data_IF_087932723819
#
_entry.id   IF_087932723819
#
_cell.length_a   1.000
_cell.length_b   1.000
_cell.length_c   1.000
_cell.angle_alpha   90.00
_cell.angle_beta   90.00
_cell.angle_gamma   90.00
#
_symmetry.space_group_name_H-M   'P 1'
#
loop_
_entity.id
_entity.type
_entity.pdbx_description
1 polymer ?
#
# COMPACT_ATOMS: atom_id res chain seq x y z
N UNK A 1 23.43 26.22 -3.03
CA UNK A 1 23.40 25.25 -3.05
C UNK A 1 22.66 24.67 -4.30
N UNK A 2 23.62 23.44 -4.60
CA UNK A 2 23.46 22.80 -6.08
C UNK A 2 22.81 22.13 -5.93
N UNK A 3 21.79 22.37 -7.32
CA UNK A 3 21.76 21.39 -8.63
C UNK A 3 21.62 20.42 -8.28
N UNK A 4 19.69 20.48 -8.34
CA UNK A 4 19.29 19.05 -9.47
C UNK A 4 19.63 18.06 -10.18
N UNK A 5 20.26 17.07 -9.07
CA UNK A 5 20.86 15.73 -9.54
C UNK A 5 19.74 14.40 -9.67
N UNK A 6 19.06 14.66 -10.66
CA UNK A 6 18.21 13.72 -10.54
C UNK A 6 18.86 12.25 -10.45
N UNK A 7 18.73 11.28 -9.63
CA UNK A 7 19.59 10.43 -9.41
C UNK A 7 18.78 9.35 -9.92
N UNK A 8 17.22 8.99 -9.63
CA UNK A 8 16.86 8.32 -9.78
C UNK A 8 16.42 7.46 -11.50
N UNK A 9 16.93 6.53 -12.10
CA UNK A 9 16.14 5.97 -13.47
C UNK A 9 14.76 5.09 -13.18
N UNK A 10 14.29 4.84 -14.24
CA UNK A 10 13.02 4.29 -14.60
C UNK A 10 12.73 3.30 -13.83
N UNK A 11 14.03 2.15 -13.67
CA UNK A 11 13.98 0.79 -12.98
C UNK A 11 13.52 1.56 -11.41
N UNK A 12 14.60 2.33 -11.11
CA UNK A 12 14.38 2.36 -9.49
C UNK A 12 13.22 3.31 -8.92
N UNK A 13 12.36 4.45 -10.13
CA UNK A 13 11.42 4.64 -9.74
C UNK A 13 10.15 3.62 -9.61
N UNK A 14 10.66 3.02 -10.18
CA UNK A 14 9.19 1.49 -10.37
C UNK A 14 9.34 0.68 -9.24
N UNK A 15 10.51 0.72 -8.68
CA UNK A 15 10.94 0.04 -7.50
C UNK A 15 10.37 0.49 -6.14
N UNK A 16 10.83 2.18 -6.11
CA UNK A 16 10.36 2.86 -5.01
C UNK A 16 9.02 2.83 -5.50
N UNK A 17 8.07 2.67 -6.31
CA UNK A 17 6.43 2.59 -6.59
C UNK A 17 6.23 1.58 -5.91
N UNK A 18 6.79 0.39 -5.90
CA UNK A 18 6.35 -0.81 -5.94
C UNK A 18 6.73 -0.47 -4.24
N UNK A 19 7.21 -0.63 -4.09
CA UNK A 19 7.81 -0.62 -2.50
C UNK A 19 7.29 0.43 -1.53
N UNK A 20 6.68 1.43 -1.90
CA UNK A 20 5.74 2.21 -0.97
C UNK A 20 4.43 1.57 -1.23
N UNK A 21 3.63 1.13 -2.42
CA UNK A 21 2.46 0.82 -2.63
C UNK A 21 2.25 -1.12 -2.19
N UNK A 22 3.38 -1.80 -1.80
CA UNK A 22 3.33 -2.94 -1.16
C UNK A 22 3.62 -2.66 0.44
N UNK A 23 2.56 -2.33 1.08
CA UNK A 23 2.32 -1.90 2.58
C UNK A 23 2.10 -3.22 3.59
N UNK A 24 1.80 -3.03 4.28
CA UNK A 24 1.08 -3.85 5.67
C UNK A 24 0.01 -4.34 4.70
N UNK A 25 -0.83 -4.05 4.33
CA UNK A 25 -2.61 -3.86 4.16
C UNK A 25 -2.40 -5.16 3.14
N UNK A 26 -1.63 -6.00 2.52
CA UNK A 26 -1.87 -7.08 1.74
C UNK A 26 -1.62 -8.59 3.27
N UNK A 27 -0.96 -7.85 4.09
CA UNK A 27 -0.80 -8.85 4.87
C UNK A 27 -1.75 -9.22 6.00
N UNK A 28 -2.40 -7.79 6.03
CA UNK A 28 -3.53 -7.89 7.41
C UNK A 28 -5.28 -7.94 6.74
N UNK A 29 -5.06 -7.00 5.32
CA UNK A 29 -6.37 -6.78 4.90
C UNK A 29 -7.37 -8.59 4.20
N UNK A 30 -6.08 -9.21 3.46
CA UNK A 30 -6.61 -9.96 3.18
C UNK A 30 -7.76 -10.96 3.01
N UNK A 31 -7.27 -11.01 4.47
CA UNK A 31 -8.15 -11.81 5.52
C UNK A 31 -9.58 -10.75 5.89
N UNK A 32 -9.98 -9.74 5.45
CA UNK A 32 -11.20 -8.91 5.82
C UNK A 32 -11.33 -8.80 4.49
N UNK A 33 -11.47 -8.99 3.50
CA UNK A 33 -11.22 -9.01 2.18
C UNK A 33 -12.34 -10.08 1.65
N UNK A 34 -11.60 -11.17 2.11
CA UNK A 34 -12.14 -12.53 2.13
C UNK A 34 -13.71 -13.23 3.05
N UNK A 35 -12.93 -12.08 3.87
CA UNK A 35 -14.49 -12.57 5.25
C UNK A 35 -15.77 -11.47 4.62
N UNK A 36 -15.63 -10.54 3.75
CA UNK A 36 -16.76 -9.27 3.41
C UNK A 36 -17.52 -9.98 1.77
N UNK A 37 -16.48 -11.28 1.45
CA UNK A 37 -16.60 -11.77 -0.14
C UNK A 37 -17.53 -13.11 0.55
N UNK A 38 -17.74 -13.55 1.70
CA UNK A 38 -18.11 -14.77 2.36
C UNK A 38 -17.64 -16.01 1.86
N UNK A 39 -16.50 -15.67 2.21
CA UNK A 39 -15.20 -16.79 1.70
C UNK A 39 -15.00 -16.97 0.38
N UNK A 40 -15.36 -16.39 -0.56
CA UNK A 40 -15.54 -16.18 -2.31
C UNK A 40 -14.03 -15.92 -2.80
N UNK A 41 -13.48 -16.40 -3.19
CA UNK A 41 -12.09 -16.80 -3.63
C UNK A 41 -12.19 -15.59 -4.90
N UNK A 42 -13.22 -15.95 -5.89
CA UNK A 42 -13.67 -15.51 -7.42
C UNK A 42 -13.66 -14.26 -7.06
N UNK A 43 -15.18 -13.43 -5.99
CA UNK A 43 -15.18 -12.47 -5.77
C UNK A 43 -14.31 -11.35 -5.02
N UNK A 44 -13.53 -11.74 -4.26
CA UNK A 44 -12.26 -11.28 -3.50
C UNK A 44 -10.93 -10.59 -4.60
N UNK A 45 -10.71 -11.93 -5.50
CA UNK A 45 -9.81 -11.14 -6.90
C UNK A 45 -10.72 -10.02 -7.54
N UNK A 46 -12.21 -10.12 -8.09
CA UNK A 46 -12.92 -9.26 -8.16
C UNK A 46 -12.10 -7.83 -7.23
N UNK A 47 -12.75 -7.54 -6.25
CA UNK A 47 -12.55 -6.29 -5.91
C UNK A 47 -11.28 -6.56 -5.57
N UNK A 48 -10.50 -6.76 -5.84
CA UNK A 48 -8.49 -6.90 -5.78
C UNK A 48 -8.59 -6.36 -7.31
N UNK A 49 -9.47 -6.79 -8.52
CA UNK A 49 -9.24 -5.94 -9.95
C UNK A 49 -9.77 -4.39 -9.64
N UNK A 50 -11.04 -4.65 -9.65
CA UNK A 50 -11.40 -3.17 -8.99
C UNK A 50 -10.64 -1.97 -8.44
N UNK A 51 -10.07 -2.00 -7.03
CA UNK A 51 -9.31 -1.68 -6.44
C UNK A 51 -7.87 -1.06 -7.13
N UNK A 52 -7.75 -2.29 -7.93
CA UNK A 52 -6.23 -1.80 -8.65
C UNK A 52 -6.50 -0.96 -9.48
N UNK A 53 -7.97 -0.94 -9.86
CA UNK A 53 -8.27 -0.57 -11.70
C UNK A 53 -8.46 1.02 -11.02
N UNK A 54 -8.87 1.09 -9.64
CA UNK A 54 -9.25 2.49 -9.53
C UNK A 54 -7.91 3.50 -9.15
N UNK A 55 -6.50 2.65 -8.84
CA UNK A 55 -5.44 3.47 -8.47
C UNK A 55 -4.72 3.37 -9.81
N UNK A 56 -4.82 2.39 -10.72
CA UNK A 56 -4.24 2.89 -12.08
C UNK A 56 -4.63 3.98 -12.93
N UNK A 57 -6.30 4.22 -13.19
CA UNK A 57 -6.47 5.70 -13.55
C UNK A 57 -6.34 6.83 -12.18
N UNK A 58 -6.05 6.51 -11.46
CA UNK A 58 -5.78 7.69 -10.61
C UNK A 58 -4.27 8.17 -11.21
N UNK A 59 -3.51 7.08 -10.67
CA UNK A 59 -1.88 7.36 -11.22
C UNK A 59 -1.91 7.93 -12.95
N UNK A 60 -2.75 7.14 -13.53
CA UNK A 60 -2.44 8.03 -15.14
C UNK A 60 -3.11 9.63 -14.79
N UNK A 61 -4.05 9.39 -14.61
CA UNK A 61 -4.26 11.12 -13.80
C UNK A 61 -2.92 12.12 -13.43
N UNK A 62 -2.72 11.49 -12.10
CA UNK A 62 -1.63 11.88 -11.24
C UNK A 62 -0.29 12.53 -12.11
N UNK A 63 0.07 11.27 -13.11
CA UNK A 63 1.18 11.39 -13.83
C UNK A 63 1.08 12.14 -14.85
N UNK A 64 -0.02 12.50 -15.50
CA UNK A 64 -0.38 13.49 -16.43
C UNK A 64 0.20 14.99 -16.04
N UNK A 65 -0.62 15.28 -14.59
CA UNK A 65 -0.71 16.28 -13.52
C UNK A 65 0.85 16.37 -13.34
N UNK A 66 1.70 15.47 -12.89
CA UNK A 66 3.19 15.53 -12.86
C UNK A 66 3.92 15.45 -14.04
N UNK A 67 3.50 15.65 -15.31
CA UNK A 67 4.25 15.51 -16.61
C UNK A 67 4.04 17.20 -16.75
N UNK A 68 2.83 17.89 -16.37
CA UNK A 68 2.71 19.20 -16.40
C UNK A 68 3.41 20.48 -15.21
N UNK A 69 3.36 19.89 -14.55
CA UNK A 69 3.90 20.79 -13.02
C UNK A 69 5.30 20.87 -12.91
N UNK A 70 6.01 21.67 -12.77
CA UNK A 70 7.45 21.62 -12.11
C UNK A 70 7.11 22.03 -10.64
N UNK A 71 6.09 22.19 -10.30
CA UNK A 71 6.38 22.39 -8.81
C UNK A 71 7.02 21.34 -8.04
N UNK A 72 7.46 21.57 -6.84
CA UNK A 72 7.55 20.53 -5.77
C UNK A 72 6.32 20.44 -4.47
N UNK A 73 5.94 19.56 -4.74
CA UNK A 73 5.16 18.94 -3.24
C UNK A 73 4.34 18.34 -3.48
N UNK A 74 4.18 17.42 -4.65
CA UNK A 74 3.68 16.12 -5.03
C UNK A 74 1.85 16.73 -5.53
N UNK A 75 1.24 16.30 -5.06
CA UNK A 75 -0.39 15.99 -5.08
C UNK A 75 -0.67 17.86 -4.45
N UNK A 76 -0.21 18.02 -3.66
CA UNK A 76 -0.41 19.11 -3.28
C UNK A 76 -0.35 20.65 -3.55
N UNK A 77 0.56 20.34 -4.59
CA UNK A 77 1.81 21.27 -5.81
C UNK A 77 0.24 21.73 -6.83
N UNK A 78 0.00 20.15 -7.19
CA UNK A 78 -0.99 20.03 -8.10
C UNK A 78 -2.12 20.31 -8.07
N UNK A 79 -3.21 20.64 -6.73
CA UNK A 79 -3.99 21.01 -6.36
C UNK A 79 -4.01 22.67 -6.22
N UNK A 80 -2.72 23.53 -6.07
CA UNK A 80 -2.96 24.64 -5.85
C UNK A 80 -2.73 24.97 -7.35
N UNK A 81 -1.78 24.13 -8.11
CA UNK A 81 -1.70 24.74 -9.72
C UNK A 81 -2.97 24.93 -10.48
N UNK A 82 -3.99 23.65 -10.48
CA UNK A 82 -4.24 23.47 -11.34
C UNK A 82 -5.80 23.37 -10.85
N UNK A 83 -6.36 23.53 -9.19
CA UNK A 83 -7.69 23.94 -8.77
C UNK A 83 -7.62 25.25 -8.33
N UNK A 84 -7.00 25.29 -7.22
CA UNK A 84 -7.26 26.73 -6.50
C UNK A 84 -6.07 26.50 -5.09
N UNK A 85 -5.66 27.48 -4.94
CA UNK A 85 -5.19 27.85 -3.55
C UNK A 85 -6.02 27.17 -2.36
N UNK A 86 -6.94 27.76 -2.12
CA UNK A 86 -8.07 27.57 -1.28
C UNK A 86 -8.06 25.79 -1.00
N UNK A 87 -8.08 24.81 -2.46
CA UNK A 87 -8.63 23.50 -2.39
C UNK A 87 -6.91 22.95 -1.82
N UNK A 88 -6.10 23.38 -2.08
CA UNK A 88 -4.56 22.95 -1.76
C UNK A 88 -4.81 23.22 -0.04
N UNK A 89 -4.82 24.51 0.02
CA UNK A 89 -5.31 24.39 1.65
C UNK A 89 -5.71 23.57 2.42
N UNK A 90 -7.16 23.11 1.58
CA UNK A 90 -8.32 22.74 2.60
C UNK A 90 -7.75 20.33 2.33
N UNK A 91 -7.29 20.08 1.21
CA UNK A 91 -6.10 19.07 1.04
C UNK A 91 -5.20 19.00 1.51
N UNK A 92 -4.32 20.12 2.14
CA UNK A 92 -3.26 19.81 2.97
C UNK A 92 -3.75 19.75 4.44
N UNK A 93 -4.65 20.19 4.73
CA UNK A 93 -5.04 20.49 6.20
C UNK A 93 -5.71 18.69 6.44
N UNK A 94 -6.76 18.78 5.27
CA UNK A 94 -6.83 17.08 5.25
C UNK A 94 -5.78 15.96 5.96
N UNK A 95 -5.02 16.09 4.82
CA UNK A 95 -3.74 15.40 4.96
C UNK A 95 -2.95 15.43 5.99
N UNK A 96 -2.49 16.32 7.20
CA UNK A 96 -1.97 16.74 8.50
C UNK A 96 -3.16 16.35 9.01
N UNK A 97 -4.52 16.67 9.31
CA UNK A 97 -4.77 16.44 10.55
C UNK A 97 -5.84 15.15 10.56
N UNK A 98 -5.84 14.69 9.76
CA UNK A 98 -6.86 13.21 9.45
C UNK A 98 -5.76 12.07 8.82
N UNK A 99 -5.54 12.54 7.50
CA UNK A 99 -4.81 11.15 6.64
C UNK A 99 -3.33 10.41 7.22
N UNK A 100 -2.91 11.53 7.42
CA UNK A 100 -0.92 10.94 8.10
C UNK A 100 -1.34 10.37 9.42
N UNK A 101 -2.29 11.12 10.70
CA UNK A 101 -2.32 10.87 11.43
C UNK A 101 -3.04 9.19 11.67
N UNK A 102 -3.88 9.14 11.06
CA UNK A 102 -5.14 7.98 11.11
C UNK A 102 -4.33 6.74 10.32
N UNK A 103 -3.59 6.68 9.10
CA UNK A 103 -3.02 5.87 8.95
C UNK A 103 -1.65 5.55 9.60
N UNK A 104 -0.76 5.95 10.58
CA UNK A 104 0.12 5.87 10.84
C UNK A 104 -0.23 5.05 12.32
N UNK A 105 -1.74 5.79 12.87
CA UNK A 105 -1.71 5.03 13.99
C UNK A 105 -2.60 3.04 13.93
N UNK A 106 -3.08 3.45 12.78
CA UNK A 106 -3.46 2.20 12.60
C UNK A 106 -2.29 1.25 11.96
N UNK A 107 -1.54 1.37 11.30
CA UNK A 107 -0.39 0.66 10.69
C UNK A 107 0.71 0.47 11.94
N UNK A 108 0.84 1.09 12.96
CA UNK A 108 1.61 1.34 14.52
C UNK A 108 0.67 -0.10 15.21
N UNK A 109 -0.88 0.18 15.27
CA UNK A 109 -1.44 -0.62 15.74
C UNK A 109 -1.45 -2.06 15.58
N UNK A 110 -1.48 -2.24 14.36
CA UNK A 110 -1.16 -3.51 13.70
C UNK A 110 -0.03 -4.32 13.92
N UNK A 111 1.50 -3.71 13.70
CA UNK A 111 2.51 -3.72 14.06
C UNK A 111 2.26 -4.18 15.69
N UNK A 112 1.75 -3.35 16.42
CA UNK A 112 1.63 -3.68 17.83
C UNK A 112 0.69 -5.57 18.09
N UNK A 113 -0.03 -5.41 17.19
CA UNK A 113 -0.66 -6.76 17.13
C UNK A 113 0.32 -8.15 16.78
N UNK A 114 0.93 -7.97 16.07
CA UNK A 114 1.69 -9.21 15.02
C UNK A 114 3.17 -9.52 15.99
N UNK A 115 3.71 -7.90 16.87
CA UNK A 115 4.43 -8.13 17.50
C UNK A 115 4.12 -9.14 19.14
N UNK A 116 2.94 -9.15 19.87
CA UNK A 116 2.53 -9.67 20.45
C UNK A 116 2.06 -11.19 20.42
N UNK A 117 1.58 -11.63 19.12
CA UNK A 117 1.65 -12.91 18.18
C UNK A 117 2.70 -12.99 18.20
N UNK A 118 3.86 -12.84 17.45
CA UNK A 118 5.17 -13.14 17.25
C UNK A 118 6.18 -13.67 18.48
N UNK A 119 5.82 -12.82 19.20
CA UNK A 119 6.46 -13.41 20.73
C UNK A 119 6.00 -13.93 21.97
N UNK A 120 4.48 -14.46 21.36
CA UNK A 120 3.40 -15.43 22.36
C UNK A 120 3.00 -14.45 23.22
N UNK A 121 2.77 -12.90 23.58
CA UNK A 121 2.82 -12.50 24.77
C UNK A 121 0.92 -12.23 24.38
N UNK A 122 0.45 -11.96 25.65
CA UNK A 122 -0.65 -12.17 25.59
C UNK A 122 -1.33 -10.77 25.29
N UNK A 123 -2.29 -10.96 24.35
CA UNK A 123 -2.72 -10.29 23.12
C UNK A 123 -4.06 -9.35 23.89
N UNK A 124 -3.40 -8.67 25.01
CA UNK A 124 -4.38 -7.43 25.64
C UNK A 124 -4.47 -6.21 24.54
N UNK A 125 -5.48 -5.31 24.92
CA UNK A 125 -5.38 -4.42 24.53
C UNK A 125 -4.84 -3.05 24.51
N UNK A 126 -4.36 -3.20 25.87
CA UNK A 126 -3.49 -1.89 26.41
C UNK A 126 -1.85 -2.39 26.07
N UNK A 127 -1.88 -3.62 25.98
CA UNK A 127 -0.26 -4.03 25.64
C UNK A 127 -0.01 -4.00 24.15
N UNK A 128 -0.63 -4.35 23.15
CA UNK A 128 -0.51 -4.23 21.89
C UNK A 128 -0.58 -2.45 21.33
N UNK A 129 -1.51 -1.73 22.39
CA UNK A 129 -1.26 -0.18 22.35
C UNK A 129 -0.40 0.31 22.85
N UNK A 130 0.26 0.22 23.80
CA UNK A 130 1.66 0.21 24.31
C UNK A 130 3.07 -0.03 23.47
N UNK A 131 2.80 -1.08 22.72
CA UNK A 131 3.58 -1.46 21.44
C UNK A 131 3.61 -0.65 20.33
N UNK A 132 2.82 -0.28 20.09
CA UNK A 132 2.43 0.32 18.93
C UNK A 132 2.52 2.07 18.92
N UNK A 133 2.62 2.69 20.46
CA UNK A 133 3.30 3.80 20.76
C UNK A 133 4.32 3.76 20.50
N UNK A 134 4.91 2.57 20.93
CA UNK A 134 6.56 2.24 21.30
C UNK A 134 7.04 2.62 19.38
N UNK A 135 6.54 2.00 18.83
CA UNK A 135 6.49 1.76 17.21
C UNK A 135 6.75 3.34 16.68
N UNK A 136 5.70 4.28 17.13
CA UNK A 136 5.08 5.56 16.77
C UNK A 136 6.34 6.45 17.30
N UNK A 137 6.54 6.40 18.20
CA UNK A 137 7.88 7.56 18.95
C UNK A 137 9.34 7.12 18.19
N UNK A 138 9.56 5.84 18.28
CA UNK A 138 10.92 5.19 17.74
C UNK A 138 10.77 5.57 16.23
N UNK A 139 9.75 5.44 15.02
CA UNK A 139 10.06 6.01 13.96
C UNK A 139 9.51 7.58 13.30
N UNK A 140 9.09 8.42 14.38
CA UNK A 140 9.01 9.69 14.80
C UNK A 140 10.33 10.47 14.73
N UNK A 141 10.82 9.66 16.01
CA UNK A 141 12.39 9.89 16.56
C UNK A 141 13.53 9.61 15.72
N UNK A 142 13.39 8.58 15.03
CA UNK A 142 14.25 8.16 13.57
C UNK A 142 14.03 9.28 12.75
N UNK A 143 13.25 9.73 11.76
CA UNK A 143 12.87 10.24 11.15
C UNK A 143 13.66 11.75 11.40
N UNK A 144 12.67 12.60 12.42
CA UNK A 144 13.04 13.74 12.75
C UNK A 144 14.49 13.82 13.46
N UNK A 145 15.47 12.67 13.41
CA UNK A 145 16.85 13.06 13.19
C UNK A 145 17.71 12.83 12.12
N UNK A 146 17.42 11.67 11.42
CA UNK A 146 18.01 11.65 9.87
C UNK A 146 16.90 10.66 8.73
N UNK A 147 16.84 11.57 8.20
CA UNK A 147 15.83 11.07 6.98
C UNK A 147 16.95 10.33 6.36
N UNK A 148 18.00 9.98 6.06
CA UNK A 148 18.89 9.08 5.39
C UNK A 148 19.03 7.99 5.81
N UNK A 149 18.70 7.53 7.90
CA UNK A 149 18.55 6.47 8.13
C UNK A 149 16.92 6.20 7.77
N UNK A 150 16.10 7.07 8.16
CA UNK A 150 14.85 6.53 7.22
C UNK A 150 14.53 6.21 5.85
N UNK A 151 15.37 6.85 5.40
CA UNK A 151 15.54 5.96 3.64
C UNK A 151 16.70 4.69 3.88
N UNK A 152 17.16 4.57 4.06
CA UNK A 152 17.76 2.97 4.21
C UNK A 152 16.60 2.02 4.84
N UNK A 153 16.11 2.44 6.16
CA UNK A 153 15.09 1.24 6.82
C UNK A 153 14.13 0.77 5.46
N UNK A 154 13.68 2.46 4.78
CA UNK A 154 12.61 2.06 3.66
C UNK A 154 13.00 0.91 3.02
N UNK A 155 14.05 1.31 2.20
CA UNK A 155 14.69 0.11 1.84
C UNK A 155 15.31 -1.30 1.97
N UNK A 156 15.21 -1.34 3.02
CA UNK A 156 15.71 -2.86 3.93
C UNK A 156 14.28 -3.32 4.21
N UNK A 157 13.52 -2.90 4.52
CA UNK A 157 12.02 -3.08 5.05
C UNK A 157 11.26 -3.86 3.37
N UNK A 158 11.60 -3.06 2.26
CA UNK A 158 11.04 -3.18 1.26
C UNK A 158 11.36 -4.60 0.92
N UNK A 159 12.85 -4.62 0.66
CA UNK A 159 13.30 -5.87 0.15
C UNK A 159 12.84 -7.45 1.54
N UNK A 160 13.11 -7.04 2.80
CA UNK A 160 12.42 -8.11 3.81
C UNK A 160 10.95 -8.39 3.64
N UNK A 161 10.19 -7.34 2.65
CA UNK A 161 8.66 -7.63 2.74
C UNK A 161 8.46 -8.17 1.09
N UNK A 162 9.19 -8.26 0.52
CA UNK A 162 8.81 -9.04 -0.64
C UNK A 162 9.57 -10.21 -1.20
N UNK A 163 10.37 -10.90 0.27
CA UNK A 163 11.16 -12.11 0.00
C UNK A 163 9.66 -13.15 0.30
N UNK A 164 8.99 -12.78 1.55
CA UNK A 164 8.11 -13.38 1.41
C UNK A 164 6.91 -13.59 0.86
N UNK A 165 6.16 -12.24 0.60
CA UNK A 165 5.42 -12.31 -0.66
C UNK A 165 6.01 -13.25 -2.18
N UNK A 166 6.78 -12.99 -2.56
CA UNK A 166 7.35 -14.08 -4.08
C UNK A 166 7.80 -15.12 -3.30
N UNK A 167 8.01 -15.45 -1.94
CA UNK A 167 8.00 -17.00 -1.57
C UNK A 167 6.44 -17.41 -1.17
N UNK A 168 6.03 -16.96 -0.89
CA UNK A 168 4.65 -17.43 -1.07
C UNK A 168 4.07 -17.62 -2.60
N UNK A 169 4.24 -16.28 -3.23
CA UNK A 169 3.73 -16.82 -4.68
C UNK A 169 4.13 -18.21 -5.47
N UNK A 170 5.25 -18.09 -5.30
CA UNK A 170 5.94 -19.72 -5.58
C UNK A 170 5.73 -20.61 -5.05
N UNK A 171 5.26 -21.01 -4.00
CA UNK A 171 5.03 -21.89 -3.25
C UNK A 171 3.61 -22.33 -4.00
N UNK A 172 2.99 -21.72 -3.84
CA UNK A 172 1.31 -21.46 -4.17
C UNK A 172 1.36 -21.92 -6.07
N UNK A 173 2.47 -21.83 -6.77
CA UNK A 173 2.64 -22.08 -8.08
C UNK A 173 3.12 -23.43 -8.31
N UNK A 174 4.21 -24.07 -7.45
CA UNK A 174 4.79 -25.02 -7.62
C UNK A 174 4.03 -26.24 -6.32
N UNK A 175 4.01 -26.04 -5.22
CA UNK A 175 3.33 -26.73 -4.31
C UNK A 175 2.15 -27.09 -3.99
N UNK A 176 1.18 -27.96 -4.85
CA UNK A 176 0.21 -28.95 -4.06
C UNK A 176 0.31 -29.04 -3.02
N UNK A 177 0.21 -29.02 -1.95
CA UNK A 177 -0.51 -28.98 -0.50
C UNK A 177 -1.65 -29.60 -0.67
N UNK A 178 -2.38 -30.95 -0.57
CA UNK A 178 -3.43 -31.16 -0.05
C UNK A 178 -4.07 -29.98 1.59
N UNK A 179 -4.01 -29.06 0.91
CA UNK A 179 -4.70 -28.28 2.47
C UNK A 179 -6.12 -29.16 2.75
N UNK A 180 -6.12 -29.40 4.10
CA UNK A 180 -7.43 -29.91 4.69
C UNK A 180 -8.36 -28.90 4.51
N UNK A 181 -9.25 -28.90 3.53
CA UNK A 181 -10.19 -27.84 3.41
C UNK A 181 -11.47 -28.51 4.62
N UNK A 182 -11.22 -27.73 5.82
CA UNK A 182 -11.44 -28.13 6.55
C UNK A 182 -12.99 -27.50 6.36
N UNK A 183 -13.94 -28.13 6.62
CA UNK A 183 -15.19 -28.29 6.03
C UNK A 183 -16.33 -26.96 6.42
N UNK A 184 -15.71 -26.35 7.55
CA UNK A 184 -16.09 -25.27 7.92
C UNK A 184 -15.98 -23.83 7.84
N UNK A 185 -15.22 -23.50 6.87
CA UNK A 185 -15.17 -22.48 5.56
C UNK A 185 -16.36 -22.36 4.78
N UNK A 186 -17.55 -22.31 5.53
CA UNK A 186 -18.96 -21.77 4.94
C UNK A 186 -18.80 -20.81 3.59
N UNK A 187 -18.35 -21.38 2.75
CA UNK A 187 -18.60 -20.55 1.00
C UNK A 187 -19.69 -19.70 1.01
N UNK A 188 -20.19 -18.69 1.78
CA UNK A 188 -21.54 -18.27 1.69
C UNK A 188 -21.72 -17.76 0.29
N UNK A 189 -22.97 -18.49 -0.23
CA UNK A 189 -23.31 -18.40 -1.70
C UNK A 189 -23.57 -16.92 -2.26
N UNK A 190 -22.76 -16.94 -3.40
CA UNK A 190 -22.92 -15.20 -3.92
C UNK A 190 -24.55 -14.77 -3.59
N UNK A 191 -25.56 -15.13 -3.89
CA UNK A 191 -26.80 -14.63 -3.85
C UNK A 191 -26.70 -14.56 -2.33
N UNK A 192 -26.39 -14.64 -0.68
CA UNK A 192 -26.48 -14.22 -0.52
C UNK A 192 -25.52 -13.68 0.71
N UNK A 193 -24.26 -13.59 -0.43
CA UNK A 193 -23.29 -12.00 -0.31
C UNK A 193 -24.19 -10.66 -0.56
N UNK A 194 -24.52 -10.80 -1.37
CA UNK A 194 -25.63 -9.35 -2.06
C UNK A 194 -24.87 -8.51 -2.43
N UNK A 195 -24.71 -6.96 -2.16
CA UNK A 195 -23.96 -5.93 -2.02
C UNK A 195 -23.10 -6.04 -0.83
N UNK A 196 -23.12 -6.52 0.17
CA UNK A 196 -22.32 -6.87 1.10
C UNK A 196 -20.33 -6.86 0.68
N UNK A 197 -20.11 -7.73 -0.77
CA UNK A 197 -18.75 -7.03 -0.63
C UNK A 197 -18.39 -5.98 -0.80
N UNK A 198 -18.88 -5.19 -1.48
CA UNK A 198 -18.84 -3.99 -1.30
C UNK A 198 -18.24 -3.12 -0.47
N UNK A 199 -17.97 -3.60 0.57
CA UNK A 199 -17.39 -3.23 2.25
C UNK A 199 -15.98 -3.92 2.01
N UNK A 200 -15.53 -4.55 1.07
CA UNK A 200 -14.91 -4.85 0.73
C UNK A 200 -13.53 -3.88 0.05
N UNK A 201 -14.29 -3.16 -0.76
CA UNK A 201 -13.74 -2.23 -1.38
C UNK A 201 -12.72 -1.07 -0.69
N UNK A 202 -12.76 -0.28 0.89
CA UNK A 202 -11.84 0.40 1.84
C UNK A 202 -10.67 -0.74 2.30
N UNK A 203 -11.12 -1.76 2.74
CA UNK A 203 -9.97 -3.04 2.42
C UNK A 203 -8.73 -3.05 1.58
N UNK A 204 -9.64 -3.14 0.16
CA UNK A 204 -8.83 -3.25 -0.85
C UNK A 204 -7.95 -1.65 -1.08
N UNK A 205 -8.71 -0.50 -1.33
CA UNK A 205 -8.50 0.44 -1.05
C UNK A 205 -7.14 1.25 -0.63
N UNK A 206 -7.18 0.60 1.16
CA UNK A 206 -6.06 0.49 1.88
C UNK A 206 -4.94 -0.35 1.67
N UNK A 207 -4.90 -1.94 0.85
CA UNK A 207 -4.08 -2.67 0.21
C UNK A 207 -3.04 -2.18 -0.78
N UNK A 208 -3.58 -1.12 -1.26
CA UNK A 208 -3.12 -0.51 -2.32
C UNK A 208 -2.48 1.23 -2.35
N UNK A 209 -2.80 1.75 -0.70
CA UNK A 209 -2.60 3.02 -0.67
C UNK A 209 -0.96 3.48 -0.16
N UNK A 210 -1.00 4.84 -0.50
CA UNK A 210 0.51 5.04 -0.69
C UNK A 210 0.94 5.44 -2.66
N UNK A 211 0.22 5.25 -3.24
CA UNK A 211 0.24 6.21 -4.52
C UNK A 211 0.51 7.37 -5.19
N UNK A 212 -0.55 8.30 -3.96
CA UNK A 212 -0.39 9.61 -4.12
C UNK A 212 0.90 10.17 -3.54
N UNK A 213 1.84 9.50 -2.42
CA UNK A 213 2.92 9.66 -1.71
C UNK A 213 3.86 9.36 -2.82
N UNK A 214 3.08 8.19 -3.94
CA UNK A 214 4.85 8.21 -4.93
C UNK A 214 5.17 9.27 -5.72
N UNK A 215 4.12 10.44 -5.93
CA UNK A 215 4.17 11.09 -7.06
C UNK A 215 5.44 12.37 -6.23
N UNK A 216 5.50 11.95 -4.84
CA UNK A 216 6.31 13.22 -4.30
C UNK A 216 7.72 12.77 -4.64
N UNK A 217 8.32 11.57 -5.39
CA UNK A 217 9.44 11.66 -5.78
C UNK A 217 9.99 12.23 -7.03
N UNK A 218 9.08 12.49 -7.73
CA UNK A 218 8.86 13.31 -9.02
C UNK A 218 10.32 14.12 -9.50
N UNK A 219 10.49 14.49 -8.49
CA UNK A 219 12.03 15.81 -8.52
C UNK A 219 13.36 14.94 -8.32
N UNK A 220 12.98 13.50 -8.17
CA UNK A 220 14.33 13.10 -8.17
C UNK A 220 14.44 12.03 -9.07
N UNK A 221 13.77 12.24 -9.82
CA UNK A 221 13.57 11.04 -11.21
C UNK A 221 14.51 12.02 -12.17
N UNK A 222 15.19 11.19 -13.54
CA UNK A 222 15.85 11.50 -14.22
C UNK A 222 14.38 11.70 -15.49
N UNK A 223 14.16 12.43 -16.40
CA UNK A 223 13.19 12.56 -17.64
C UNK A 223 11.69 12.14 -17.45
N UNK A 224 11.40 13.24 -15.72
CA UNK A 224 10.34 12.67 -15.13
C UNK A 224 9.59 12.79 -15.90
N UNK A 225 9.45 13.66 -16.48
CA UNK A 225 8.01 13.65 -17.66
C UNK A 225 7.62 12.80 -18.38
N UNK A 226 8.60 11.53 -18.74
CA UNK A 226 8.64 10.31 -19.46
C UNK A 226 8.63 9.47 -18.48
N UNK A 227 9.67 9.46 -17.64
CA UNK A 227 10.05 8.08 -16.40
C UNK A 227 8.54 7.87 -15.38
N UNK A 228 7.93 9.17 -15.06
CA UNK A 228 7.02 9.47 -13.86
C UNK A 228 5.75 8.72 -14.56
N UNK A 229 5.28 8.85 -15.54
CA UNK A 229 3.80 8.25 -15.89
C UNK A 229 4.10 6.53 -16.02
N UNK A 230 5.21 6.30 -16.99
CA UNK A 230 5.55 5.18 -17.14
C UNK A 230 5.73 3.85 -15.38
N UNK A 231 6.61 5.09 -14.83
CA UNK A 231 6.26 4.95 -13.47
C UNK A 231 5.07 4.07 -12.33
N UNK A 232 4.15 5.15 -12.83
CA UNK A 232 3.18 5.24 -11.88
C UNK A 232 2.05 4.39 -12.71
N UNK A 233 2.24 3.87 -13.57
CA UNK A 233 1.30 2.70 -14.24
C UNK A 233 1.75 1.23 -14.60
N UNK A 234 3.26 1.02 -14.45
CA UNK A 234 3.79 -0.46 -14.31
C UNK A 234 4.04 -0.28 -12.69
N UNK A 235 3.92 0.29 -12.10
CA UNK A 235 4.29 0.22 -10.31
C UNK A 235 2.56 -0.68 -9.74
N UNK A 236 1.69 -0.24 -10.20
CA UNK A 236 0.71 -0.49 -9.93
C UNK A 236 -0.08 -2.14 -10.12
N UNK A 237 0.34 -2.21 -11.81
CA UNK A 237 0.22 -3.07 -12.30
C UNK A 237 1.27 -4.40 -11.74
N UNK A 238 2.32 -4.43 -11.53
CA UNK A 238 3.27 -5.43 -10.67
C UNK A 238 2.58 -5.39 -9.54
N UNK A 239 1.84 -4.75 -8.67
CA UNK A 239 1.80 -5.29 -7.36
C UNK A 239 0.39 -6.22 -8.06
N UNK A 240 -0.49 -5.76 -8.58
CA UNK A 240 -1.66 -6.41 -9.01
C UNK A 240 -1.57 -7.52 -9.44
N UNK A 241 -0.54 -8.06 -10.51
CA UNK A 241 0.06 -9.24 -10.62
C UNK A 241 0.63 -10.03 -9.33
N UNK A 242 1.10 -9.29 -8.20
CA UNK A 242 2.03 -9.99 -7.17
C UNK A 242 0.32 -10.80 -5.99
N UNK A 243 -0.64 -10.01 -6.12
CA UNK A 243 -1.33 -9.88 -5.25
C UNK A 243 -2.43 -11.40 -6.05
N UNK A 244 -2.21 -10.93 -7.27
CA UNK A 244 -3.32 -11.87 -7.73
C UNK A 244 -2.43 -13.28 -7.51
N UNK A 245 -1.44 -13.52 -7.70
CA UNK A 245 -0.24 -14.65 -7.14
C UNK A 245 -0.76 -15.04 -6.05
N UNK A 246 -0.54 -14.40 -5.07
CA UNK A 246 -0.97 -14.80 -3.90
C UNK A 246 -2.38 -15.00 -3.49
N UNK A 247 -3.61 -14.31 -3.94
CA UNK A 247 -5.16 -14.66 -4.24
C UNK A 247 -5.30 -16.16 -4.83
N UNK A 248 -4.67 -16.19 -5.86
CA UNK A 248 -4.31 -17.42 -5.96
C UNK A 248 -4.69 -19.02 -5.72
N UNK A 249 -3.31 -18.83 -4.45
CA UNK A 249 -3.38 -19.64 -3.64
C UNK A 249 -5.02 -20.26 -2.99
N UNK A 250 -5.50 -19.53 -3.29
CA UNK A 250 -7.06 -19.23 -2.37
C UNK A 250 -7.58 -20.14 -2.96
N UNK A 251 -7.81 -20.10 -4.05
CA UNK A 251 -8.41 -20.58 -5.09
C UNK A 251 -8.49 -22.49 -5.28
N UNK A 252 -6.90 -22.98 -4.60
CA UNK A 252 -6.91 -24.54 -4.77
C UNK A 252 -7.09 -25.13 -3.94
#
# INVERSE_FOLDING_TARGET
>A
MNSNTKHYGLGTAISMIVGILIGSGIFFKADDILGFTGGNVGLSVFVFCIGAFCVIFGNITLSQLAARSDRRGGVLAYFEEFISEPAAAGFGWFQIFAYYPSISVVVSWVAGIYTTMLFGLNPTLELQTLIALGYLIFFFTLNYFSLKLGGRFQNISTIMKLIPLIGIGLIGIFWKAPVPVTSETLVVPLSQVGWGFLAALPATAFSFDGWVVATSITHEVKDAKRNMPIALTIGPLLVLVVYLAISWEWLR
#
